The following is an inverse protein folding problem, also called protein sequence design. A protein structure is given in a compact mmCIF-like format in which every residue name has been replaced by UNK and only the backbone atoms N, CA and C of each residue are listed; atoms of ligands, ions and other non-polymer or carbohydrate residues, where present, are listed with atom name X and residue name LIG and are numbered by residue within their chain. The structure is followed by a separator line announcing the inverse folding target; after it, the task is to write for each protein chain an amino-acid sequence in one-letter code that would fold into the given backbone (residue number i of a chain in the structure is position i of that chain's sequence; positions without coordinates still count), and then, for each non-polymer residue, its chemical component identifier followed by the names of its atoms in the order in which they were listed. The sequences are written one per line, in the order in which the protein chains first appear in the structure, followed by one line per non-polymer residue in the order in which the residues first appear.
data_IF_165079019501
#
_entry.id   IF_165079019501
#
_cell.length_a   1.000
_cell.length_b   1.000
_cell.length_c   1.000
_cell.angle_alpha   90.00
_cell.angle_beta   90.00
_cell.angle_gamma   90.00
#
_symmetry.space_group_name_H-M   'P 1'
#
loop_
_entity.id
_entity.type
_entity.pdbx_description
1 polymer ?
#
# COMPACT_ATOMS: atom_id res chain seq x y z
N UNK A 1 -2.09 -18.71 11.07
CA UNK A 1 -1.74 -17.52 10.63
C UNK A 1 -1.17 -17.47 9.36
N UNK A 2 -1.89 -16.13 8.80
CA UNK A 2 -2.36 -16.36 7.39
C UNK A 2 -1.16 -15.44 7.13
N UNK A 3 -0.39 -15.95 5.86
CA UNK A 3 0.80 -14.98 5.18
C UNK A 3 0.33 -13.98 4.61
N UNK A 4 1.32 -12.82 4.75
CA UNK A 4 0.77 -11.29 4.42
C UNK A 4 1.52 -10.71 3.94
N UNK A 5 1.30 -9.87 2.66
CA UNK A 5 2.78 -9.15 2.03
C UNK A 5 2.26 -8.15 2.39
N UNK A 6 3.47 -6.77 2.50
CA UNK A 6 2.77 -5.73 2.92
C UNK A 6 3.47 -4.26 2.07
N UNK A 7 3.19 -3.36 1.79
CA UNK A 7 3.97 -2.20 0.95
C UNK A 7 3.67 -0.81 1.99
N UNK A 8 5.39 -0.14 2.36
CA UNK A 8 4.76 1.44 2.83
C UNK A 8 5.09 2.17 1.58
N UNK A 9 3.47 3.02 1.22
CA UNK A 9 3.49 3.89 0.47
C UNK A 9 3.75 5.71 1.34
N UNK A 10 5.13 5.99 0.95
CA UNK A 10 5.13 7.53 1.37
C UNK A 10 5.02 8.52 0.30
N UNK A 11 4.04 9.52 0.74
CA UNK A 11 3.36 10.58 -0.59
C UNK A 11 3.63 11.73 0.51
N UNK A 12 4.05 12.98 -0.62
CA UNK A 12 3.88 14.24 0.31
C UNK A 12 2.67 15.06 0.49
N UNK A 13 2.80 15.20 1.97
CA UNK A 13 1.31 16.14 1.80
C UNK A 13 0.92 16.78 1.15
N UNK A 14 1.57 17.04 0.16
CA UNK A 14 0.50 17.94 -0.57
C UNK A 14 0.00 17.32 -2.20
N UNK A 15 0.07 16.34 -1.80
CA UNK A 15 -0.29 14.83 -2.92
C UNK A 15 -1.48 14.34 -2.07
N UNK A 16 -2.06 14.55 -1.02
CA UNK A 16 -2.50 13.46 0.04
C UNK A 16 -3.81 13.36 -0.50
N UNK A 17 -4.69 14.08 -0.80
CA UNK A 17 -5.85 14.30 -1.65
C UNK A 17 -5.79 13.03 -2.82
N UNK A 18 -4.85 13.29 -3.61
CA UNK A 18 -4.45 11.97 -4.72
C UNK A 18 -4.64 11.27 -4.43
N UNK A 19 -3.49 10.31 -3.48
CA UNK A 19 -3.30 9.47 -2.77
C UNK A 19 -4.60 8.95 -2.20
N UNK A 20 -5.24 9.69 -1.70
CA UNK A 20 -6.58 8.75 -0.61
C UNK A 20 -7.72 8.32 -2.05
N UNK A 21 -7.82 9.40 -3.29
CA UNK A 21 -8.27 8.18 -4.35
C UNK A 21 -7.76 7.49 -5.27
N UNK A 22 -6.24 7.46 -4.96
CA UNK A 22 -5.24 6.04 -5.55
C UNK A 22 -6.19 5.03 -5.06
N UNK A 23 -5.67 5.02 -3.55
CA UNK A 23 -5.87 4.25 -2.35
C UNK A 23 -7.34 3.90 -2.65
N UNK A 24 -8.14 4.35 -2.41
CA UNK A 24 -9.71 3.76 -2.66
C UNK A 24 -9.76 2.93 -3.89
N UNK A 25 -9.17 3.54 -5.01
CA UNK A 25 -9.27 3.01 -6.31
C UNK A 25 -8.12 1.54 -5.98
N UNK A 26 -7.26 1.41 -5.43
CA UNK A 26 -6.58 0.47 -5.00
C UNK A 26 -7.53 -1.14 -4.60
N UNK A 27 -7.81 0.04 -3.36
CA UNK A 27 -9.27 -0.74 -2.39
C UNK A 27 -10.36 -1.42 -3.36
N UNK A 28 -11.03 -0.88 -4.35
CA UNK A 28 -11.98 -1.33 -4.94
C UNK A 28 -11.46 -2.51 -5.70
N UNK A 29 -10.20 -2.02 -6.07
CA UNK A 29 -9.49 -3.22 -6.88
C UNK A 29 -9.16 -5.02 -6.51
N UNK A 30 -9.08 -4.62 -5.36
CA UNK A 30 -8.53 -5.45 -4.09
C UNK A 30 -9.69 -5.20 -2.81
N UNK A 31 -10.60 -5.99 -3.17
CA UNK A 31 -11.32 -5.68 -1.26
C UNK A 31 -10.91 -5.83 -0.32
N UNK A 32 -9.82 -7.03 -0.38
CA UNK A 32 -9.53 -7.99 0.94
C UNK A 32 -8.03 -6.62 1.06
N UNK A 33 -7.42 -6.13 0.46
CA UNK A 33 -6.46 -5.02 0.55
C UNK A 33 -6.63 -4.32 2.28
N UNK A 34 -5.91 -3.97 3.18
CA UNK A 34 -5.61 -3.39 4.40
C UNK A 34 -4.89 -2.49 4.35
N UNK A 35 -5.76 -1.27 4.54
CA UNK A 35 -4.70 -0.27 4.72
C UNK A 35 -4.91 0.39 6.31
N UNK A 36 -3.59 1.28 6.54
CA UNK A 36 -3.36 1.62 7.75
C UNK A 36 -2.61 3.37 7.16
N UNK A 37 -2.95 4.19 7.87
CA UNK A 37 -2.25 5.45 8.04
C UNK A 37 -1.28 5.26 9.38
N UNK A 38 -0.02 6.14 9.28
CA UNK A 38 1.20 6.36 10.12
C UNK A 38 0.76 7.83 10.04
N UNK A 39 1.47 8.29 11.48
CA UNK A 39 1.57 9.46 11.82
C UNK A 39 2.71 9.99 10.71
N UNK A 40 1.91 11.32 9.93
CA UNK A 40 2.93 11.86 9.19
C UNK A 40 4.55 12.59 9.65
N UNK A 41 5.50 12.40 9.11
CA UNK A 41 6.99 12.39 8.84
C UNK A 41 7.85 13.49 7.80
N UNK A 42 8.84 14.27 8.34
CA UNK A 42 9.11 14.97 7.32
C UNK A 42 8.30 15.57 6.16
N UNK A 43 6.88 16.05 6.56
CA UNK A 43 6.40 16.62 5.63
C UNK A 43 5.68 15.58 4.42
N UNK A 44 5.55 14.29 5.43
CA UNK A 44 5.26 13.12 4.13
C UNK A 44 4.24 12.48 4.98
N UNK A 45 3.16 11.97 4.26
CA UNK A 45 1.97 10.94 4.62
C UNK A 45 2.78 9.57 4.41
N UNK A 46 2.54 8.80 5.45
CA UNK A 46 2.64 7.33 5.33
C UNK A 46 1.38 6.43 5.68
N UNK A 47 1.27 5.28 4.65
CA UNK A 47 0.29 4.14 4.79
C UNK A 47 1.04 2.99 4.09
N UNK A 48 0.31 1.90 5.25
CA UNK A 48 1.05 0.38 5.29
C UNK A 48 -0.37 -0.37 4.62
N UNK A 49 0.34 -0.67 3.77
CA UNK A 49 -1.20 -1.23 2.22
C UNK A 49 -0.99 -3.10 3.02
N UNK A 50 -1.32 -3.75 3.15
CA UNK A 50 -1.61 -4.90 3.25
C UNK A 50 -2.49 -5.94 2.78
N UNK A 51 -1.41 -7.03 2.01
CA UNK A 51 -2.18 -8.01 1.22
C UNK A 51 -2.53 -9.26 1.65
N UNK A 52 -3.72 -10.12 1.60
CA UNK A 52 -3.13 -11.55 2.05
C UNK A 52 -2.83 -12.05 0.72
N UNK A 53 -2.08 -13.08 1.82
CA UNK A 53 -1.65 -14.23 0.51
C UNK A 53 -2.58 -15.24 -0.02
N UNK A 54 -2.05 -15.02 -1.25
CA UNK A 54 -3.10 -16.13 -2.59
C UNK A 54 -1.92 -16.42 -3.24
N UNK A 55 -2.76 -17.72 -4.15
CA UNK A 55 -1.77 -17.83 -5.57
C UNK A 55 -1.88 -17.04 -6.35
N UNK A 56 -2.79 -15.89 -6.48
CA UNK A 56 -2.72 -14.85 -7.06
C UNK A 56 -1.66 -13.83 -7.22
N UNK A 57 -1.00 -13.61 -6.16
CA UNK A 57 0.05 -12.41 -5.99
C UNK A 57 -0.66 -11.19 -6.03
N UNK A 58 -1.80 -10.91 -5.23
CA UNK A 58 -2.92 -9.27 -5.52
C UNK A 58 -1.95 -7.89 -5.30
N UNK A 59 -1.25 -8.92 -4.25
CA UNK A 59 0.48 -7.59 -4.33
C UNK A 59 1.53 -6.83 -5.17
N UNK A 60 1.80 -7.99 -6.11
CA UNK A 60 2.44 -8.12 -7.22
C UNK A 60 1.80 -7.13 -8.00
N UNK A 61 0.20 -7.82 -8.72
CA UNK A 61 -0.32 -6.58 -9.34
C UNK A 61 -0.61 -5.63 -9.10
N UNK A 62 -0.92 -4.99 -7.51
CA UNK A 62 -1.72 -3.71 -6.68
C UNK A 62 0.12 -3.27 -7.46
N UNK A 63 1.13 -3.32 -7.31
CA UNK A 63 2.85 -2.95 -7.12
C UNK A 63 2.66 -2.67 -8.96
N UNK A 64 2.44 -3.57 -9.66
CA UNK A 64 2.31 -3.43 -11.22
C UNK A 64 1.23 -2.52 -11.77
N UNK A 65 0.11 -2.50 -11.31
CA UNK A 65 -0.78 -1.58 -11.41
C UNK A 65 -0.31 -0.30 -10.91
N UNK A 66 -0.15 0.06 -9.70
CA UNK A 66 0.47 1.30 -9.04
C UNK A 66 1.51 2.27 -9.74
N UNK A 67 2.44 1.46 -10.02
CA UNK A 67 3.07 1.87 -11.38
C UNK A 67 2.76 2.61 -12.46
N UNK A 68 1.74 2.46 -12.86
CA UNK A 68 1.17 2.14 -14.24
C UNK A 68 0.01 3.57 -14.36
N UNK A 69 -0.16 3.82 -12.88
CA UNK A 69 -1.25 4.86 -12.71
C UNK A 69 -0.89 6.06 -11.76
N UNK A 70 0.44 5.92 -11.37
CA UNK A 70 0.88 6.52 -10.60
C UNK A 70 2.18 7.48 -11.72
N UNK A 71 1.68 9.15 -11.93
CA UNK A 71 2.52 9.54 -12.88
C UNK A 71 3.82 10.28 -11.61
N UNK A 72 3.45 10.78 -10.42
CA UNK A 72 4.54 11.06 -9.21
C UNK A 72 5.44 10.19 -8.82
N UNK A 73 6.56 10.43 -8.52
CA UNK A 73 7.64 9.83 -7.54
C UNK A 73 7.27 9.42 -6.30
N UNK A 74 6.09 9.06 -5.67
CA UNK A 74 6.32 8.76 -4.65
C UNK A 74 6.34 7.40 -4.05
N UNK A 75 7.04 6.97 -3.06
CA UNK A 75 8.15 5.99 -2.68
C UNK A 75 7.09 4.41 -2.70
N UNK A 76 7.38 3.85 -3.09
CA UNK A 76 6.18 2.48 -2.59
C UNK A 76 7.46 1.25 -2.40
N UNK A 77 7.83 0.80 -1.06
CA UNK A 77 8.63 0.28 -1.17
C UNK A 77 7.87 -1.55 -0.88
N UNK A 78 8.35 -2.33 -0.81
CA UNK A 78 7.93 -3.81 -1.11
C UNK A 78 7.64 -4.50 -2.48
N UNK A 79 6.83 -5.74 -1.96
CA UNK A 79 6.30 -6.14 -0.67
C UNK A 79 7.59 -7.04 0.49
N UNK A 80 7.15 -6.50 1.56
CA UNK A 80 7.39 -7.57 2.56
C UNK A 80 6.91 -8.74 3.35
N UNK A 81 7.14 -9.86 3.41
CA UNK A 81 6.46 -10.49 4.54
C UNK A 81 5.99 -9.66 5.47
N UNK A 82 4.80 -9.57 5.91
CA UNK A 82 4.51 -8.77 7.13
C UNK A 82 3.88 -10.41 7.70
N UNK A 83 4.31 -10.35 9.28
CA UNK A 83 4.33 -10.86 10.50
C UNK A 83 3.27 -10.13 11.12
N UNK A 84 1.96 -10.50 11.33
CA UNK A 84 0.79 -9.58 12.21
C UNK A 84 1.00 -10.50 13.61
N UNK A 85 1.50 -10.13 14.39
CA UNK A 85 1.52 -10.60 16.18
C UNK A 85 2.91 -11.97 15.92
N UNK A 86 3.36 -11.04 16.49
CA UNK A 86 4.97 -12.10 17.14
C UNK A 86 3.97 -12.09 18.47
N UNK A 87 3.88 -13.98 18.40
CA UNK A 87 3.72 -14.76 19.11
C UNK A 87 5.39 -14.87 20.34
#
# INVERSE_FOLDING_TARGET
MDLEYSFTLTVPLADMEKAMELLALAKQKNPRMRQSRKTDRHGCARFYLSFPFSAGRPDLAFQEWFIKEQEESWDLFGPNHAVWGLS
#
